data_IF_100162095265
#
_entry.id   IF_100162095265
#
_cell.length_a   1.000
_cell.length_b   1.000
_cell.length_c   1.000
_cell.angle_alpha   90.00
_cell.angle_beta   90.00
_cell.angle_gamma   90.00
#
_symmetry.space_group_name_H-M   'P 1'
#
loop_
_entity.id
_entity.type
_entity.pdbx_description
1 polymer ?
#
# COMPACT_ATOMS: atom_id res chain seq x y z
N UNK A 1 -5.11 -18.08 2.38
CA UNK A 1 -6.46 -18.96 1.99
C UNK A 1 -5.81 -20.41 2.10
N UNK A 2 -6.75 -21.40 2.43
CA UNK A 2 -6.53 -23.03 2.47
C UNK A 2 -6.56 -23.66 0.92
N UNK A 3 -6.28 -24.82 0.38
CA UNK A 3 -6.81 -25.05 -0.33
C UNK A 3 -8.42 -25.70 -0.41
N UNK A 4 -9.13 -25.53 -2.03
CA UNK A 4 -10.90 -25.60 -1.83
C UNK A 4 -11.47 -24.42 -1.82
N UNK A 5 -10.58 -22.83 -0.89
CA UNK A 5 -11.53 -22.12 -0.55
C UNK A 5 -11.42 -21.27 -2.27
N UNK A 6 -11.99 -20.38 -2.20
CA UNK A 6 -13.00 -19.55 -3.38
C UNK A 6 -11.54 -18.77 -4.17
N UNK A 7 -10.42 -18.29 -3.34
CA UNK A 7 -9.23 -17.87 -3.89
C UNK A 7 -8.01 -18.25 -3.26
N UNK A 8 -7.66 -19.41 -3.55
CA UNK A 8 -6.80 -20.18 -2.91
C UNK A 8 -5.06 -19.75 -3.15
N UNK A 9 -4.72 -19.35 -2.07
CA UNK A 9 -3.28 -18.93 -2.04
C UNK A 9 -2.34 -20.14 -2.65
N UNK A 10 -1.80 -20.01 -3.89
CA UNK A 10 -0.50 -20.97 -4.39
C UNK A 10 0.64 -20.84 -3.12
N UNK A 11 0.71 -21.27 -2.17
CA UNK A 11 2.21 -21.14 -1.61
C UNK A 11 3.21 -22.05 -1.88
N UNK A 12 3.21 -23.25 -2.70
CA UNK A 12 3.99 -24.01 -3.02
C UNK A 12 4.87 -22.79 -4.77
N UNK A 13 4.06 -22.19 -5.37
CA UNK A 13 4.09 -21.20 -6.31
C UNK A 13 5.18 -19.59 -5.99
N UNK A 14 4.44 -19.65 -4.50
CA UNK A 14 5.00 -18.47 -4.24
C UNK A 14 6.54 -19.36 -3.81
N UNK A 15 6.81 -20.28 -2.55
CA UNK A 15 7.51 -20.42 -2.12
C UNK A 15 8.98 -20.85 -3.08
N UNK A 16 8.77 -21.28 -4.54
CA UNK A 16 9.84 -21.50 -5.97
C UNK A 16 9.97 -20.53 -6.09
N UNK A 17 8.96 -19.15 -6.57
CA UNK A 17 9.61 -17.98 -6.78
C UNK A 17 10.83 -17.38 -5.63
N UNK A 18 11.60 -16.94 -7.23
CA UNK A 18 12.47 -16.31 -6.04
C UNK A 18 12.20 -14.58 -6.11
N UNK A 19 11.46 -14.05 -6.99
CA UNK A 19 11.08 -12.61 -7.19
C UNK A 19 11.00 -11.75 -5.61
N UNK A 20 12.02 -10.97 -5.71
CA UNK A 20 11.82 -10.05 -4.17
C UNK A 20 10.46 -9.29 -4.25
N UNK A 21 9.87 -9.42 -2.63
CA UNK A 21 9.40 -8.29 -2.52
C UNK A 21 9.25 -7.74 -1.44
N UNK A 22 8.71 -6.39 -0.79
CA UNK A 22 7.98 -6.03 0.52
C UNK A 22 6.93 -6.07 0.94
N UNK A 23 6.37 -6.32 2.14
CA UNK A 23 5.28 -6.08 2.89
C UNK A 23 5.56 -4.53 3.31
N UNK A 24 4.95 -3.71 3.41
CA UNK A 24 5.16 -2.54 4.44
C UNK A 24 3.76 -2.28 5.38
N UNK A 25 4.07 -2.40 7.29
CA UNK A 25 3.37 -2.11 7.91
C UNK A 25 3.78 -0.80 8.68
N UNK A 26 2.53 -0.64 9.30
CA UNK A 26 3.50 0.36 10.53
C UNK A 26 3.64 0.19 11.76
N UNK A 27 4.97 0.12 12.72
CA UNK A 27 4.85 -0.16 13.80
C UNK A 27 4.31 0.46 14.64
N UNK A 28 3.27 0.30 15.84
CA UNK A 28 2.40 1.50 16.39
C UNK A 28 3.36 1.70 17.51
N UNK A 29 4.49 0.91 18.09
CA UNK A 29 5.36 1.35 19.34
C UNK A 29 5.95 2.60 19.06
N UNK A 30 7.00 1.92 17.94
CA UNK A 30 8.05 3.12 17.37
C UNK A 30 7.77 3.93 16.23
N UNK A 31 6.19 4.13 15.87
CA UNK A 31 6.20 5.08 15.08
C UNK A 31 6.69 4.86 13.19
N UNK A 32 7.72 4.12 13.26
CA UNK A 32 7.94 3.59 12.02
C UNK A 32 7.36 3.14 10.86
N UNK A 33 7.75 2.79 9.64
CA UNK A 33 7.38 2.09 8.99
C UNK A 33 8.31 0.81 9.04
N UNK A 34 8.03 -0.87 8.66
CA UNK A 34 8.81 -1.80 8.40
C UNK A 34 7.99 -2.35 7.38
N UNK A 35 9.21 -3.40 7.05
CA UNK A 35 9.07 -3.92 5.40
C UNK A 35 9.45 -5.18 5.98
N UNK A 36 8.80 -5.80 5.38
CA UNK A 36 9.11 -7.64 5.46
C UNK A 36 9.33 -7.91 4.27
N UNK A 37 10.36 -8.78 4.08
CA UNK A 37 10.76 -9.44 3.12
C UNK A 37 10.09 -10.71 2.72
N UNK A 38 11.06 -11.58 1.67
CA UNK A 38 10.96 -13.27 1.57
C UNK A 38 11.26 -13.70 2.48
N UNK A 39 12.59 -13.15 3.33
CA UNK A 39 13.17 -13.71 5.14
C UNK A 39 12.12 -13.68 6.08
N UNK A 40 11.28 -12.72 6.51
CA UNK A 40 10.84 -12.72 7.15
C UNK A 40 9.98 -13.14 7.26
N UNK A 41 9.04 -14.05 6.62
CA UNK A 41 8.06 -14.90 6.12
C UNK A 41 8.62 -16.34 6.26
N UNK A 42 7.95 -16.81 7.34
CA UNK A 42 7.99 -17.91 7.61
C UNK A 42 7.00 -19.23 7.45
N UNK A 43 5.43 -18.74 7.00
CA UNK A 43 4.96 -19.71 6.75
C UNK A 43 3.39 -19.03 5.74
N UNK A 44 2.47 -19.89 5.44
CA UNK A 44 1.10 -19.29 5.03
C UNK A 44 0.56 -18.23 6.07
N UNK A 45 0.53 -19.17 7.09
CA UNK A 45 0.07 -18.08 7.89
C UNK A 45 0.93 -16.64 8.29
N UNK A 46 1.64 -17.01 8.59
CA UNK A 46 2.83 -15.82 8.75
C UNK A 46 2.38 -14.74 7.99
N UNK A 47 2.66 -15.15 6.62
CA UNK A 47 2.63 -14.53 5.43
C UNK A 47 1.30 -13.84 5.12
N UNK A 48 0.20 -14.41 5.65
CA UNK A 48 -1.27 -13.48 5.60
C UNK A 48 -1.16 -12.68 7.05
N UNK A 49 -0.65 -13.17 8.23
CA UNK A 49 -0.62 -11.96 9.30
C UNK A 49 0.13 -10.97 8.96
N UNK A 50 0.79 -10.74 8.26
CA UNK A 50 1.68 -9.66 7.55
C UNK A 50 1.28 -8.88 6.89
N UNK A 51 0.32 -9.40 5.68
CA UNK A 51 -0.48 -8.57 4.71
C UNK A 51 -1.70 -8.58 5.14
N UNK A 52 -2.21 -9.12 6.61
CA UNK A 52 -3.50 -8.16 7.64
C UNK A 52 -2.75 -7.51 7.99
N UNK A 53 -1.59 -7.15 8.67
CA UNK A 53 -1.36 -5.98 9.32
C UNK A 53 -0.97 -5.08 8.45
N UNK A 54 -0.15 -4.90 6.99
CA UNK A 54 0.08 -3.96 6.33
C UNK A 54 -1.70 -3.42 5.46
N UNK A 55 -2.90 -3.77 5.65
CA UNK A 55 -3.92 -3.92 5.32
C UNK A 55 -4.85 -3.17 6.37
N UNK A 56 -4.19 -2.89 7.27
CA UNK A 56 -4.79 -3.12 8.57
C UNK A 56 -5.55 -1.58 9.33
N UNK A 57 -6.53 -0.69 8.34
CA UNK A 57 -6.77 0.52 8.76
C UNK A 57 -6.79 1.32 9.66
N UNK A 58 -6.38 1.96 10.51
CA UNK A 58 -6.33 3.04 11.51
C UNK A 58 -8.48 2.85 11.87
N UNK A 59 -8.68 2.85 12.96
CA UNK A 59 -9.79 2.67 13.39
C UNK A 59 -11.06 1.64 12.50
N UNK A 60 -10.77 1.46 11.51
CA UNK A 60 -11.70 0.48 11.10
C UNK A 60 -11.80 -0.97 11.15
N UNK A 61 -10.35 -0.92 11.10
CA UNK A 61 -9.62 -2.46 11.68
C UNK A 61 -8.83 -2.52 12.70
N UNK A 62 -9.27 -3.98 13.43
CA UNK A 62 -8.35 -4.28 14.32
C UNK A 62 -6.07 -4.06 14.72
N UNK A 63 -5.67 -4.00 15.09
CA UNK A 63 -3.91 -3.71 15.17
C UNK A 63 -3.80 -5.23 15.03
N UNK A 64 -2.75 -5.30 14.23
CA UNK A 64 -2.57 -6.99 14.26
C UNK A 64 -1.00 -6.57 15.25
N UNK A 65 -1.75 -8.28 15.87
CA UNK A 65 -0.15 -8.64 16.61
C UNK A 65 0.95 -9.48 16.01
N UNK A 66 1.75 -9.26 15.82
CA UNK A 66 2.97 -10.43 15.53
C UNK A 66 4.17 -9.76 16.19
N UNK A 67 4.61 -10.64 17.06
CA UNK A 67 5.93 -11.32 17.54
C UNK A 67 5.86 -10.53 19.00
N UNK A 68 5.30 -9.26 19.61
CA UNK A 68 4.23 -8.61 20.95
C UNK A 68 4.67 -7.10 20.31
N UNK A 69 4.74 -7.04 19.11
CA UNK A 69 4.58 -5.75 18.82
C UNK A 69 3.00 -5.09 17.56
N UNK A 70 2.84 -4.29 17.74
CA UNK A 70 1.33 -4.01 17.20
C UNK A 70 1.73 -3.11 16.04
N UNK A 71 0.74 -3.65 14.87
CA UNK A 71 0.76 -3.25 13.55
C UNK A 71 -0.43 -2.40 13.18
N UNK A 72 -0.11 -1.36 12.07
CA UNK A 72 -1.32 -0.93 11.57
C UNK A 72 -0.86 -1.34 10.15
N UNK A 73 -1.67 -0.12 9.03
CA UNK A 73 -1.60 -0.20 7.88
C UNK A 73 -0.06 0.48 7.79
N UNK A 74 0.72 0.17 6.72
CA UNK A 74 1.26 1.10 6.46
C UNK A 74 1.81 2.40 5.68
N UNK A 75 0.56 2.75 4.87
CA UNK A 75 -0.16 3.77 4.32
C UNK A 75 -0.13 5.13 5.48
N UNK A 76 0.37 5.04 6.61
CA UNK A 76 0.06 5.66 7.79
C UNK A 76 1.65 6.11 7.69
N UNK A 77 2.24 5.48 7.66
CA UNK A 77 4.33 5.96 7.37
C UNK A 77 4.58 7.05 6.92
N UNK A 78 6.06 7.03 6.97
CA UNK A 78 6.16 8.36 6.53
C UNK A 78 6.08 8.54 4.88
N UNK A 79 6.40 7.94 3.97
CA UNK A 79 5.74 7.71 2.70
C UNK A 79 4.58 7.96 2.08
N UNK A 80 3.23 8.40 3.32
CA UNK A 80 2.14 8.04 2.89
C UNK A 80 1.44 6.93 2.70
N UNK A 81 1.81 5.81 1.86
CA UNK A 81 2.04 4.26 1.74
C UNK A 81 2.60 3.85 0.85
N UNK A 82 3.49 4.85 0.14
CA UNK A 82 4.30 4.90 -1.21
C UNK A 82 5.85 3.89 -0.51
N UNK A 83 5.77 2.60 -1.00
CA UNK A 83 6.77 1.53 -0.81
C UNK A 83 8.16 2.12 -1.30
N UNK A 84 8.32 3.37 -1.87
CA UNK A 84 9.35 3.94 -2.75
C UNK A 84 10.68 4.24 -1.80
N UNK A 85 10.62 4.23 -0.56
CA UNK A 85 11.70 4.57 0.34
C UNK A 85 12.46 2.66 0.58
N UNK A 86 11.65 1.75 0.60
CA UNK A 86 11.98 0.46 0.41
C UNK A 86 12.65 0.48 -0.95
N UNK A 87 11.52 0.64 -2.04
CA UNK A 87 12.85 -0.03 -2.99
C UNK A 87 13.91 1.02 -3.39
N UNK A 88 14.24 2.07 -3.22
CA UNK A 88 15.53 3.18 -2.88
C UNK A 88 16.47 1.77 -2.13
N UNK A 89 16.28 1.45 -0.48
CA UNK A 89 16.84 1.29 0.18
C UNK A 89 17.51 -0.34 -0.41
N UNK A 90 16.64 -0.95 -1.40
CA UNK A 90 17.30 -2.29 -2.00
C UNK A 90 17.73 -1.91 -3.27
N UNK A 91 18.59 -0.61 -3.38
CA UNK A 91 19.24 0.15 -4.70
C UNK A 91 18.45 0.06 -6.01
N UNK A 92 16.62 0.69 -5.73
CA UNK A 92 16.33 0.68 -7.08
C UNK A 92 16.45 2.14 -7.32
N UNK A 93 16.72 2.84 -8.79
CA UNK A 93 16.40 3.83 -9.13
C UNK A 93 15.28 4.16 -10.24
N UNK A 94 14.74 3.16 -10.81
CA UNK A 94 13.47 3.34 -11.49
C UNK A 94 12.51 2.78 -10.79
N UNK A 95 11.11 3.51 -10.82
CA UNK A 95 9.58 3.20 -10.31
C UNK A 95 8.83 3.07 -11.29
N UNK A 96 7.85 1.74 -11.12
CA UNK A 96 6.72 1.72 -11.61
C UNK A 96 5.48 1.65 -10.10
N UNK A 97 4.84 2.91 -10.57
CA UNK A 97 4.14 3.01 -9.77
C UNK A 97 2.71 2.89 -9.92
N UNK A 98 2.08 1.55 -9.25
CA UNK A 98 0.23 1.60 -10.16
C UNK A 98 -0.44 2.56 -8.80
N UNK A 99 -0.84 3.76 -9.60
CA UNK A 99 -1.62 4.58 -8.31
C UNK A 99 -3.30 3.84 -7.93
N UNK A 100 -3.64 4.21 -6.88
CA UNK A 100 -5.09 3.63 -6.80
C UNK A 100 -6.41 5.19 -7.02
N UNK A 101 -5.47 6.22 -7.47
CA UNK A 101 -6.43 7.31 -7.51
C UNK A 101 -6.02 7.95 -8.65
N UNK A 102 -7.14 8.64 -9.41
CA UNK A 102 -6.89 9.55 -10.76
C UNK A 102 -5.91 10.62 -10.72
N UNK A 103 -5.55 10.75 -11.91
CA UNK A 103 -4.31 11.82 -11.83
C UNK A 103 -4.75 13.43 -11.05
N UNK A 104 -4.38 13.77 -10.76
CA UNK A 104 -4.22 15.28 -10.14
C UNK A 104 -4.94 15.36 -8.57
N UNK A 105 -5.47 13.99 -7.93
CA UNK A 105 -5.60 14.12 -6.54
C UNK A 105 -4.42 13.68 -5.41
N UNK A 106 -5.33 15.01 -4.54
CA UNK A 106 -4.41 14.75 -3.58
C UNK A 106 -4.92 14.86 -2.10
N UNK A 107 -4.73 14.00 -0.66
CA UNK A 107 -5.27 13.99 0.37
C UNK A 107 -5.49 15.16 0.79
N UNK A 108 -6.81 15.33 0.78
CA UNK A 108 -6.97 16.20 2.18
C UNK A 108 -7.09 16.01 3.34
N UNK A 109 -6.93 17.50 4.27
CA UNK A 109 -6.62 17.09 6.02
C UNK A 109 -7.42 16.30 6.37
N UNK A 110 -7.27 15.94 7.48
CA UNK A 110 -7.53 14.84 8.60
C UNK A 110 -9.03 15.42 8.68
N UNK A 111 -10.17 14.66 8.82
CA UNK A 111 -11.63 15.89 9.43
C UNK A 111 -11.83 15.62 10.59
N UNK A 112 -10.88 14.47 11.33
CA UNK A 112 -11.67 14.34 12.87
C UNK A 112 -10.91 14.93 13.80
N UNK A 113 -11.38 16.05 14.77
CA UNK A 113 -10.52 16.44 15.80
C UNK A 113 -9.65 15.05 16.28
N UNK A 114 -8.00 16.05 16.43
CA UNK A 114 -7.21 15.03 16.94
C UNK A 114 -7.56 14.49 18.53
N UNK A 115 -8.12 15.29 19.20
CA UNK A 115 -9.00 14.59 20.83
C UNK A 115 -9.52 13.25 20.69
N UNK A 116 -10.09 12.74 19.19
CA UNK A 116 -10.61 11.80 19.01
C UNK A 116 -9.72 10.15 18.61
N UNK A 117 -8.88 10.84 18.50
CA UNK A 117 -7.59 9.27 18.31
C UNK A 117 -6.73 9.62 19.05
N UNK A 118 -6.11 10.66 20.07
CA UNK A 118 -5.47 10.77 21.13
C UNK A 118 -6.51 9.41 22.78
N UNK A 119 -7.78 9.53 22.29
CA UNK A 119 -8.62 9.34 23.16
C UNK A 119 -8.35 7.67 22.60
N UNK A 120 -8.77 6.72 21.26
CA UNK A 120 -8.78 5.90 20.90
C UNK A 120 -7.42 5.17 21.27
N UNK A 121 -6.35 5.86 20.46
CA UNK A 121 -4.69 5.23 20.40
C UNK A 121 -3.96 6.00 21.86
N UNK A 122 -4.38 5.60 22.52
CA UNK A 122 -3.99 6.46 23.90
C UNK A 122 -2.69 6.06 24.31
N UNK A 123 -2.68 4.30 24.30
CA UNK A 123 -1.19 3.79 24.32
C UNK A 123 -0.04 3.91 23.40
N UNK A 124 -0.55 4.42 21.97
CA UNK A 124 0.23 4.46 21.11
C UNK A 124 0.26 5.64 20.06
N UNK A 125 1.26 6.90 20.84
CA UNK A 125 1.11 8.07 20.29
C UNK A 125 1.56 8.66 19.14
N UNK A 126 2.19 7.53 18.45
CA UNK A 126 2.92 8.15 17.14
C UNK A 126 2.30 7.44 15.84
N UNK A 127 0.78 6.72 16.68
CA UNK A 127 -0.18 6.39 15.61
C UNK A 127 -1.27 7.54 15.65
N UNK A 128 -1.38 8.44 16.24
CA UNK A 128 -2.19 9.66 16.31
C UNK A 128 -1.17 10.91 15.12
N UNK A 129 0.13 11.30 15.71
CA UNK A 129 1.13 11.74 14.74
C UNK A 129 0.72 11.26 13.36
N UNK A 130 0.89 9.80 13.28
CA UNK A 130 1.23 9.43 11.79
C UNK A 130 -0.43 9.44 11.50
N UNK A 131 -1.66 9.53 11.70
CA UNK A 131 -2.40 9.81 11.18
C UNK A 131 -2.80 10.96 10.81
N UNK A 132 -2.48 12.37 11.54
CA UNK A 132 -2.53 13.59 11.37
C UNK A 132 -1.95 14.31 10.59
N UNK A 133 -0.75 13.31 10.18
CA UNK A 133 0.06 13.74 9.17
C UNK A 133 0.30 13.40 7.86
N UNK A 134 -0.60 12.25 7.73
CA UNK A 134 -0.37 11.49 6.76
C UNK A 134 -0.74 11.87 5.31
N UNK A 135 -1.77 13.25 5.14
CA UNK A 135 -1.99 14.00 4.07
C UNK A 135 -1.01 14.77 3.25
N UNK A 136 -0.09 15.23 4.56
CA UNK A 136 1.11 16.13 4.08
C UNK A 136 2.13 15.56 3.85
N UNK A 137 2.42 14.32 4.27
CA UNK A 137 2.95 12.72 3.75
C UNK A 137 2.62 12.83 2.51
N UNK A 138 1.50 11.72 2.33
CA UNK A 138 1.05 11.47 0.67
C UNK A 138 1.70 12.26 0.12
N UNK A 139 1.20 13.61 0.17
CA UNK A 139 1.21 15.03 -1.20
C UNK A 139 2.59 14.77 -1.58
N UNK A 140 3.54 15.04 -0.47
CA UNK A 140 5.03 15.27 -0.34
C UNK A 140 5.70 14.06 -1.90
N UNK A 141 5.35 13.06 -1.25
CA UNK A 141 5.94 12.15 -1.85
C UNK A 141 5.48 11.72 -2.87
N UNK A 142 3.98 11.77 -3.26
CA UNK A 142 3.52 11.99 -4.81
C UNK A 142 4.12 13.00 -5.70
N UNK A 143 4.78 14.63 -4.90
CA UNK A 143 5.05 15.32 -5.78
C UNK A 143 6.60 14.87 -6.30
N UNK A 144 7.16 14.25 -5.41
CA UNK A 144 8.63 13.93 -5.27
C UNK A 144 8.49 12.91 -6.91
N UNK A 145 7.51 11.73 -7.13
CA UNK A 145 7.43 10.95 -7.66
C UNK A 145 6.66 11.18 -8.94
N UNK A 146 6.19 12.66 -9.05
CA UNK A 146 5.58 13.24 -10.71
C UNK A 146 7.25 13.84 -11.40
N UNK A 147 8.10 14.44 -10.04
CA UNK A 147 9.09 15.10 -10.47
C UNK A 147 9.72 13.72 -10.71
N UNK A 148 10.35 12.66 -10.00
CA UNK A 148 10.88 11.65 -11.21
C UNK A 148 10.00 11.19 -12.09
N UNK A 149 8.74 11.11 -12.40
CA UNK A 149 8.48 10.89 -14.08
C UNK A 149 8.69 11.78 -14.72
N UNK A 150 9.16 12.94 -14.60
CA UNK A 150 9.29 14.51 -15.43
C UNK A 150 10.99 14.07 -15.46
N UNK A 151 11.42 13.17 -14.79
CA UNK A 151 12.88 12.70 -15.37
C UNK A 151 13.58 11.72 -15.85
N UNK A 152 12.37 10.83 -16.54
CA UNK A 152 11.91 9.57 -16.94
C UNK A 152 12.69 8.52 -15.73
N UNK A 153 12.52 8.36 -14.55
CA UNK A 153 12.85 7.75 -13.50
C UNK A 153 12.07 6.95 -13.13
N UNK A 154 10.40 7.68 -13.04
CA UNK A 154 9.27 6.98 -12.31
C UNK A 154 8.01 6.74 -14.43
N UNK A 155 7.37 5.84 -13.45
CA UNK A 155 6.42 5.49 -14.82
C UNK A 155 4.72 5.37 -13.52
N UNK A 156 4.18 6.82 -13.46
CA UNK A 156 2.87 6.71 -12.71
C UNK A 156 1.96 6.37 -13.49
N UNK A 157 1.04 4.92 -13.49
CA UNK A 157 0.36 4.34 -13.80
C UNK A 157 -1.15 4.96 -12.90
N UNK A 158 -1.81 5.92 -13.64
CA UNK A 158 -3.29 6.35 -13.03
C UNK A 158 -4.44 5.76 -13.66
N UNK A 159 -5.02 5.38 -12.90
CA UNK A 159 -6.59 5.27 -13.02
C UNK A 159 -7.18 6.24 -13.87
N UNK A 160 -8.16 6.04 -14.66
CA UNK A 160 -8.53 7.03 -15.79
C UNK A 160 -10.02 7.39 -15.15
N UNK A 161 -10.74 6.27 -14.73
CA UNK A 161 -11.98 6.51 -14.08
C UNK A 161 -11.58 5.49 -12.99
N UNK A 162 -12.26 5.84 -11.53
CA UNK A 162 -12.56 5.49 -10.15
C UNK A 162 -14.11 5.61 -9.55
N UNK A 163 -14.87 4.28 -10.31
CA UNK A 163 -16.19 4.22 -10.74
C UNK A 163 -16.48 3.69 -9.13
N UNK A 164 -15.97 3.72 -8.39
CA UNK A 164 -15.77 2.49 -7.17
C UNK A 164 -15.45 3.79 -5.49
N UNK A 165 -15.95 3.96 -4.82
CA UNK A 165 -15.24 3.94 -2.71
C UNK A 165 -14.64 3.15 -2.37
N UNK A 166 -14.30 3.88 -1.69
CA UNK A 166 -13.31 2.59 -0.63
C UNK A 166 -13.97 1.61 0.10
N UNK A 167 -15.42 2.14 0.18
CA UNK A 167 -16.38 1.77 1.39
C UNK A 167 -17.47 0.90 0.05
N UNK A 168 -17.21 0.64 -1.17
CA UNK A 168 -17.54 -0.06 -2.14
C UNK A 168 -18.31 -1.34 -1.77
N UNK A 169 -19.26 -2.03 -1.93
CA UNK A 169 -19.73 -3.47 -1.79
C UNK A 169 -20.79 -3.81 -2.31
N UNK A 170 -21.17 -3.34 -4.07
CA UNK A 170 -21.93 -3.54 -5.08
C UNK A 170 -20.79 -4.38 -6.21
N UNK A 171 -21.44 -5.87 -6.19
CA UNK A 171 -20.45 -6.56 -6.58
C UNK A 171 -20.63 -6.44 -8.55
N UNK A 172 -21.55 -5.58 -8.86
CA UNK A 172 -21.76 -5.25 -10.22
C UNK A 172 -20.25 -4.06 -10.21
N UNK A 173 -20.42 -3.24 -9.88
CA UNK A 173 -19.50 -1.83 -9.92
C UNK A 173 -18.51 -2.48 -9.55
N UNK A 174 -17.79 -3.18 -8.38
CA UNK A 174 -16.68 -3.69 -8.50
C UNK A 174 -16.15 -4.39 -9.64
N UNK A 175 -16.97 -5.54 -9.93
CA UNK A 175 -16.63 -5.98 -11.47
C UNK A 175 -16.55 -4.64 -12.38
N UNK A 176 -17.27 -3.88 -12.56
CA UNK A 176 -17.39 -3.28 -14.05
C UNK A 176 -15.66 -2.49 -13.71
N UNK A 177 -15.74 -1.58 -12.29
CA UNK A 177 -14.44 -1.40 -12.07
C UNK A 177 -12.85 -2.21 -12.32
N UNK A 178 -13.21 -3.17 -12.04
CA UNK A 178 -12.41 -4.44 -12.36
C UNK A 178 -11.79 -4.53 -13.75
N UNK A 179 -12.86 -4.74 -14.59
CA UNK A 179 -13.22 -4.70 -16.14
C UNK A 179 -12.33 -3.22 -16.52
N UNK A 180 -12.65 -2.74 -16.11
CA UNK A 180 -12.13 -1.40 -17.18
C UNK A 180 -10.84 -0.79 -16.43
N UNK A 181 -9.85 -1.26 -15.26
CA UNK A 181 -8.81 -1.21 -14.95
C UNK A 181 -8.35 -2.00 -15.61
N UNK A 182 -8.79 -3.60 -16.08
CA UNK A 182 -8.34 -4.69 -17.39
C UNK A 182 -8.05 -3.90 -18.32
N UNK A 183 -9.12 -3.32 -19.06
CA UNK A 183 -9.09 -2.75 -20.67
C UNK A 183 -7.91 -1.65 -20.38
N UNK A 184 -7.95 -0.70 -19.69
CA UNK A 184 -6.97 0.08 -19.73
C UNK A 184 -5.23 -0.36 -19.39
N UNK A 185 -5.40 -1.00 -18.44
CA UNK A 185 -3.94 -2.20 -18.53
C UNK A 185 -3.42 -2.66 -19.72
N UNK A 186 -4.17 -3.37 -20.49
CA UNK A 186 -4.09 -3.92 -21.95
C UNK A 186 -3.63 -2.95 -23.22
N UNK A 187 -4.43 -2.15 -23.12
CA UNK A 187 -3.89 -0.77 -23.60
C UNK A 187 -2.45 -0.42 -23.58
N UNK A 188 -2.16 0.16 -22.37
CA UNK A 188 -1.03 1.08 -21.82
C UNK A 188 -0.31 -0.22 -21.47
N UNK A 189 -0.25 -1.28 -21.66
CA UNK A 189 0.87 -2.01 -21.83
C UNK A 189 1.99 -2.03 -22.47
N UNK A 190 2.23 -2.31 -23.74
CA UNK A 190 3.51 -1.61 -24.60
C UNK A 190 4.29 0.03 -23.74
N UNK A 191 4.06 0.65 -23.46
CA UNK A 191 4.23 1.82 -22.86
C UNK A 191 4.85 1.27 -21.40
N UNK A 192 3.90 0.76 -20.82
CA UNK A 192 4.54 0.14 -19.55
C UNK A 192 5.90 -0.72 -19.91
N UNK A 193 6.01 -1.36 -20.97
CA UNK A 193 6.70 -2.35 -21.24
C UNK A 193 8.30 -1.75 -22.00
N UNK A 194 8.05 -0.52 -22.47
CA UNK A 194 9.07 -0.26 -22.99
C UNK A 194 9.87 0.71 -22.04
N UNK A 195 8.80 1.91 -20.95
CA UNK A 195 9.54 2.19 -20.10
C UNK A 195 10.45 1.32 -19.11
N UNK A 196 9.81 0.06 -18.89
CA UNK A 196 10.88 -1.36 -18.17
C UNK A 196 12.29 -1.57 -18.50
N UNK A 197 12.20 -1.34 -20.20
CA UNK A 197 13.13 -2.36 -20.74
C UNK A 197 14.21 -0.97 -21.01
N UNK A 198 14.52 -0.20 -20.90
CA UNK A 198 15.37 1.08 -21.33
C UNK A 198 15.73 1.42 -19.50
#
# INVERSE_FOLDING_TARGET
TAPGELLPYNWEAYSASSTPFKIGSFDCTTGKTVYWGREDVKDNSDFTTRCQASSSIPIAMPMVQLDGTAYLDGAIGETGGFAVDAARADGYERFLVVMTRPRGYRKGPVKAPAAIYQKIFKKYPAVVEAILRRPERYNATLDELEQLQAEGKAYLYYPETMPVSNGERNAVRIQAAYEEGMQQARRDLPAIKEFLAG
#
